data_IF_598040236575
#
_entry.id   IF_598040236575
#
_cell.length_a   1.000
_cell.length_b   1.000
_cell.length_c   1.000
_cell.angle_alpha   90.00
_cell.angle_beta   90.00
_cell.angle_gamma   90.00
#
_symmetry.space_group_name_H-M   'P 1'
#
loop_
_entity.id
_entity.type
_entity.pdbx_description
1 polymer ?
#
# COMPACT_ATOMS: atom_id res chain seq x y z
N UNK A 1 2.25 9.66 35.72
CA UNK A 1 1.57 11.05 35.42
C UNK A 1 2.11 11.09 33.74
N UNK A 2 3.21 10.33 33.49
CA UNK A 2 4.12 10.96 32.47
C UNK A 2 2.54 10.41 31.22
N UNK A 3 1.89 9.55 31.25
CA UNK A 3 1.10 8.83 29.86
C UNK A 3 0.04 9.48 29.74
N UNK A 4 0.10 10.69 30.62
CA UNK A 4 -1.66 11.56 30.50
C UNK A 4 -1.38 12.94 29.52
N UNK A 5 -0.09 12.75 29.46
CA UNK A 5 0.57 14.03 28.84
C UNK A 5 0.52 13.68 27.02
N UNK A 6 1.28 12.36 27.20
CA UNK A 6 0.81 11.43 25.55
C UNK A 6 -0.32 11.27 25.28
N UNK A 7 -1.37 11.13 26.02
CA UNK A 7 -2.83 11.45 25.48
C UNK A 7 -3.39 12.78 24.81
N UNK A 8 -2.83 13.79 25.36
CA UNK A 8 -3.21 15.14 25.38
C UNK A 8 -2.72 15.17 23.53
N UNK A 9 -2.11 14.67 23.05
CA UNK A 9 -1.57 14.63 21.77
C UNK A 9 -2.07 14.15 20.81
N UNK A 10 -3.29 12.99 21.50
CA UNK A 10 -4.39 12.51 20.64
C UNK A 10 -5.45 12.99 20.53
N UNK A 11 -5.59 14.22 21.27
CA UNK A 11 -6.90 14.62 21.29
C UNK A 11 -7.47 14.91 19.64
N UNK A 12 -6.50 15.77 18.60
CA UNK A 12 -7.20 16.23 17.54
C UNK A 12 -7.51 14.76 16.95
N UNK A 13 -6.69 14.17 16.88
CA UNK A 13 -6.90 12.75 16.12
C UNK A 13 -8.55 12.02 16.50
N UNK A 14 -8.07 12.20 17.51
CA UNK A 14 -9.72 11.36 18.55
C UNK A 14 -11.18 12.09 18.01
N UNK A 15 -10.95 13.65 18.37
CA UNK A 15 -11.62 14.60 17.86
C UNK A 15 -12.10 14.41 16.37
N UNK A 16 -11.49 14.39 15.50
CA UNK A 16 -11.69 14.02 13.98
C UNK A 16 -12.38 12.90 13.85
N UNK A 17 -11.78 12.02 14.32
CA UNK A 17 -12.51 10.37 14.32
C UNK A 17 -13.94 10.34 15.14
N UNK A 18 -14.15 10.55 16.44
CA UNK A 18 -15.23 11.15 17.17
C UNK A 18 -16.28 11.84 16.40
N UNK A 19 -16.08 13.02 15.63
CA UNK A 19 -16.81 13.52 15.02
C UNK A 19 -17.05 13.10 13.68
N UNK A 20 -16.54 12.25 13.19
CA UNK A 20 -17.11 10.85 12.37
C UNK A 20 -18.57 10.00 13.05
N UNK A 21 -19.53 10.61 12.39
CA UNK A 21 -20.57 9.93 13.16
C UNK A 21 -21.12 8.25 12.19
N UNK A 22 -19.79 8.52 11.67
CA UNK A 22 -19.98 6.80 10.39
C UNK A 22 -19.26 5.72 11.22
N UNK A 23 -18.52 6.43 12.95
CA UNK A 23 -17.71 5.01 13.61
C UNK A 23 -18.88 5.12 14.50
N UNK A 24 -20.04 5.05 14.51
CA UNK A 24 -21.17 4.58 15.30
C UNK A 24 -22.13 3.67 14.33
N UNK A 25 -22.54 2.41 14.95
CA UNK A 25 -22.82 1.96 14.19
C UNK A 25 -25.09 2.45 14.35
N UNK A 26 -25.35 2.51 13.40
CA UNK A 26 -26.77 3.36 13.17
C UNK A 26 -27.34 2.99 14.17
N UNK A 27 -27.73 1.66 14.14
CA UNK A 27 -28.08 0.93 15.19
C UNK A 27 -28.09 0.83 16.50
N UNK A 28 -26.79 1.83 17.07
CA UNK A 28 -26.11 1.81 19.05
C UNK A 28 -26.48 2.55 19.43
N UNK A 29 -27.53 3.89 18.96
CA UNK A 29 -28.09 5.01 19.73
C UNK A 29 -27.73 4.87 21.31
N UNK A 30 -28.28 3.80 21.50
CA UNK A 30 -28.36 3.49 23.44
C UNK A 30 -27.31 1.97 23.74
N UNK A 31 -26.61 1.91 23.18
CA UNK A 31 -25.26 0.89 23.70
C UNK A 31 -23.56 2.21 22.89
N UNK A 32 -23.50 2.87 23.00
CA UNK A 32 -22.65 3.61 23.45
C UNK A 32 -21.74 3.87 24.67
N UNK A 33 -20.74 2.92 25.17
CA UNK A 33 -20.35 2.85 25.89
C UNK A 33 -19.84 4.42 26.42
N UNK A 34 -20.46 4.62 28.02
CA UNK A 34 -20.27 5.72 29.07
C UNK A 34 -19.12 6.60 28.87
N UNK A 35 -17.94 6.10 28.76
CA UNK A 35 -16.55 6.43 28.32
C UNK A 35 -16.63 7.00 27.19
N UNK A 36 -17.49 6.65 26.07
CA UNK A 36 -17.30 7.25 24.23
C UNK A 36 -18.31 8.80 24.74
N UNK A 37 -19.52 8.19 24.98
CA UNK A 37 -20.12 9.66 25.13
C UNK A 37 -19.38 10.67 26.25
N UNK A 38 -18.84 10.28 27.30
CA UNK A 38 -17.80 10.94 27.96
C UNK A 38 -16.73 11.73 27.50
N UNK A 39 -16.08 11.15 26.97
CA UNK A 39 -14.65 11.26 25.84
C UNK A 39 -15.74 12.57 24.88
N UNK A 40 -16.40 12.26 23.96
CA UNK A 40 -16.95 13.51 23.24
C UNK A 40 -17.47 14.37 23.69
N UNK A 41 -18.13 14.81 25.06
CA UNK A 41 -18.45 15.39 26.49
C UNK A 41 -17.16 16.09 26.79
N UNK A 42 -16.20 15.63 26.85
CA UNK A 42 -14.97 16.35 27.58
C UNK A 42 -13.73 16.75 26.31
N UNK A 43 -13.48 16.48 25.06
CA UNK A 43 -13.60 16.92 24.52
C UNK A 43 -14.16 18.02 23.32
N UNK A 44 -15.12 18.52 23.52
CA UNK A 44 -16.04 19.74 23.52
C UNK A 44 -15.88 19.31 21.85
N UNK A 45 -16.61 18.15 21.40
CA UNK A 45 -16.40 17.60 20.00
C UNK A 45 -17.73 18.16 19.56
N UNK A 46 -17.73 20.03 19.12
CA UNK A 46 -18.72 20.28 18.02
C UNK A 46 -19.15 18.71 16.65
N UNK A 47 -19.76 18.95 16.81
CA UNK A 47 -20.12 18.05 15.16
C UNK A 47 -20.36 18.69 14.17
N UNK A 48 -19.23 18.65 13.32
CA UNK A 48 -18.85 19.41 11.79
C UNK A 48 -19.19 18.40 10.67
N UNK A 49 -20.70 18.48 10.18
CA UNK A 49 -20.23 17.24 9.20
C UNK A 49 -20.05 17.59 8.33
N UNK A 50 -18.89 18.31 7.64
CA UNK A 50 -18.40 18.95 6.94
C UNK A 50 -16.71 18.81 6.71
N UNK A 51 -16.32 17.83 8.01
CA UNK A 51 -14.78 18.01 7.95
C UNK A 51 -14.50 16.48 7.29
N UNK A 52 -13.33 16.50 5.89
CA UNK A 52 -12.93 15.78 5.37
C UNK A 52 -11.97 14.98 6.31
N UNK A 53 -11.99 14.05 6.59
CA UNK A 53 -11.61 12.70 7.27
C UNK A 53 -10.39 12.67 6.99
N UNK A 54 -9.63 12.81 5.80
CA UNK A 54 -8.88 12.40 4.36
C UNK A 54 -7.74 13.63 4.52
N UNK A 55 -8.13 15.00 4.76
CA UNK A 55 -7.71 16.08 4.78
C UNK A 55 -7.14 16.06 6.26
N UNK A 56 -8.03 15.59 7.51
CA UNK A 56 -7.42 15.58 8.68
C UNK A 56 -6.08 14.87 8.99
N UNK A 57 -6.46 13.59 8.19
CA UNK A 57 -5.21 12.59 8.24
C UNK A 57 -4.21 12.89 7.65
N UNK A 58 -4.13 13.81 6.84
CA UNK A 58 -3.33 14.43 5.67
C UNK A 58 -2.06 15.54 6.60
N UNK A 59 -3.05 16.03 7.62
CA UNK A 59 -2.51 17.35 8.68
C UNK A 59 -1.90 16.56 9.78
N UNK A 60 -1.81 15.15 9.96
CA UNK A 60 -1.50 14.57 10.96
C UNK A 60 -0.45 13.94 11.10
N UNK A 61 0.02 14.21 9.66
CA UNK A 61 1.42 13.48 8.93
C UNK A 61 1.18 12.09 8.30
N UNK A 62 2.38 11.46 8.38
CA UNK A 62 2.69 10.33 7.11
C UNK A 62 2.13 9.31 7.92
N UNK A 63 2.09 8.86 9.27
CA UNK A 63 1.96 7.70 9.87
C UNK A 63 0.29 7.66 9.84
N UNK A 64 -0.16 8.72 9.96
CA UNK A 64 -1.72 8.77 9.89
C UNK A 64 -2.35 8.28 8.71
N UNK A 65 -1.68 8.63 7.90
CA UNK A 65 -1.65 8.52 6.39
C UNK A 65 -1.76 7.09 6.19
N UNK A 66 -0.98 6.42 6.63
CA UNK A 66 -0.88 5.06 6.40
C UNK A 66 -1.73 4.26 7.31
N UNK A 67 -2.15 4.67 8.26
CA UNK A 67 -2.83 4.02 9.16
C UNK A 67 -4.57 4.02 9.16
N UNK A 68 -4.45 5.27 7.47
CA UNK A 68 -6.02 5.56 7.42
C UNK A 68 -6.12 4.58 6.27
N UNK A 69 -4.94 4.60 5.10
CA UNK A 69 -4.52 3.36 3.84
C UNK A 69 -4.67 2.10 4.36
N UNK A 70 -4.31 1.36 5.77
CA UNK A 70 -4.25 0.58 6.12
C UNK A 70 -6.20 -0.13 7.02
N UNK A 71 -6.35 0.84 7.25
CA UNK A 71 -7.97 0.82 7.57
C UNK A 71 -8.85 0.60 6.35
N UNK A 72 -8.62 1.22 5.54
CA UNK A 72 -9.16 0.86 4.11
C UNK A 72 -9.37 -0.19 3.78
N UNK A 73 -8.38 -0.95 4.14
CA UNK A 73 -8.56 -2.54 3.63
C UNK A 73 -8.97 -3.39 4.79
N UNK A 74 -9.67 -2.79 6.18
CA UNK A 74 -10.08 -3.77 7.24
C UNK A 74 -11.88 -3.06 7.46
N UNK A 75 -12.66 -3.43 6.44
CA UNK A 75 -14.31 -2.89 6.61
C UNK A 75 -14.44 -3.87 7.79
N UNK A 76 -13.92 -5.15 7.96
CA UNK A 76 -14.20 -5.26 9.63
C UNK A 76 -13.80 -4.50 11.07
N UNK A 77 -13.13 -3.75 10.80
CA UNK A 77 -12.84 -3.16 11.72
C UNK A 77 -13.87 -1.78 11.78
N UNK A 78 -13.74 -1.32 10.75
CA UNK A 78 -14.27 0.25 10.75
C UNK A 78 -15.58 0.72 10.39
N UNK A 79 -16.01 -0.59 9.02
CA UNK A 79 -17.02 -0.77 8.62
C UNK A 79 -16.94 0.03 7.18
N UNK A 80 -18.12 -0.45 6.14
CA UNK A 80 -17.80 -0.40 4.85
C UNK A 80 -17.66 1.23 4.71
N UNK A 81 -18.96 1.83 5.33
CA UNK A 81 -18.97 3.68 4.94
C UNK A 81 -17.35 4.41 5.42
N UNK A 82 -16.89 3.97 6.22
CA UNK A 82 -15.84 4.69 6.39
C UNK A 82 -14.27 3.99 6.10
N UNK A 83 -14.42 2.51 5.57
CA UNK A 83 -13.67 1.53 4.52
C UNK A 83 -13.41 2.83 3.07
N UNK A 84 -14.83 2.69 2.65
CA UNK A 84 -14.88 3.54 1.14
C UNK A 84 -14.53 4.87 1.51
N UNK A 85 -14.53 5.83 2.60
CA UNK A 85 -14.31 7.51 2.33
C UNK A 85 -12.65 6.62 2.59
N UNK A 86 -12.18 6.09 3.41
CA UNK A 86 -10.31 6.07 3.24
C UNK A 86 -9.52 5.68 2.01
N UNK A 87 -10.64 4.81 1.10
CA UNK A 87 -9.81 4.31 0.03
C UNK A 87 -9.51 5.26 -0.92
N UNK A 88 -10.17 6.72 -0.99
CA UNK A 88 -9.58 7.64 -2.00
C UNK A 88 -8.31 8.71 -1.17
N UNK A 89 -7.93 8.01 -0.05
CA UNK A 89 -6.95 8.85 0.76
C UNK A 89 -5.88 8.71 -0.02
N UNK A 90 -5.40 9.19 -0.95
CA UNK A 90 -3.91 9.76 -1.24
C UNK A 90 -2.68 9.65 -0.96
N UNK A 91 -1.65 9.15 -1.10
CA UNK A 91 -0.39 9.01 -0.73
C UNK A 91 0.27 10.49 -0.55
N UNK A 92 -0.49 11.41 -1.55
CA UNK A 92 0.47 12.67 -2.15
C UNK A 92 0.31 13.44 -0.62
N UNK A 93 1.67 13.89 -0.26
CA UNK A 93 2.39 14.98 0.41
C UNK A 93 3.32 15.87 -0.36
N UNK A 94 2.93 17.01 0.17
CA UNK A 94 4.18 18.17 -0.62
C UNK A 94 5.66 17.69 -0.27
N UNK A 95 6.17 17.65 -1.12
CA UNK A 95 7.54 17.36 -1.29
C UNK A 95 8.59 18.18 -0.44
N UNK A 96 9.40 17.37 0.46
CA UNK A 96 10.48 18.95 1.18
C UNK A 96 11.34 18.89 -0.04
N UNK A 97 12.21 20.41 0.31
CA UNK A 97 13.14 20.52 -0.40
C UNK A 97 14.61 19.91 -0.81
N UNK A 98 14.36 20.47 -2.11
CA UNK A 98 16.05 19.69 -3.23
C UNK A 98 16.98 20.32 -2.06
N UNK A 99 17.15 21.12 -1.44
CA UNK A 99 18.21 21.43 -0.39
C UNK A 99 18.63 20.13 0.29
N UNK A 100 17.16 19.81 1.01
CA UNK A 100 17.27 18.48 1.74
C UNK A 100 17.91 17.21 1.47
N UNK A 101 17.21 16.92 -0.16
CA UNK A 101 17.89 15.74 -0.64
C UNK A 101 19.06 16.12 -0.84
N UNK A 102 20.00 17.11 -0.96
CA UNK A 102 21.34 17.09 -1.06
C UNK A 102 21.96 16.96 0.19
N UNK A 103 21.60 17.80 1.03
CA UNK A 103 22.13 17.46 2.57
C UNK A 103 22.21 15.49 2.94
N UNK A 104 21.00 15.01 2.52
CA UNK A 104 21.09 13.70 2.61
C UNK A 104 22.00 12.91 2.67
N UNK A 105 21.73 13.19 0.96
CA UNK A 105 23.14 12.81 -0.18
C UNK A 105 24.48 12.88 0.21
N UNK A 106 24.96 13.87 0.97
CA UNK A 106 25.97 14.33 1.01
C UNK A 106 26.37 13.83 2.45
N UNK A 107 26.04 13.67 3.10
CA UNK A 107 26.11 13.18 4.98
C UNK A 107 26.03 11.59 4.48
N UNK A 108 25.20 11.11 3.65
CA UNK A 108 25.32 9.15 3.21
C UNK A 108 26.43 9.17 2.71
N UNK A 109 26.85 9.76 1.60
CA UNK A 109 27.92 9.64 0.39
C UNK A 109 29.45 10.28 0.51
N UNK A 110 29.39 11.10 1.64
CA UNK A 110 30.57 12.12 1.94
C UNK A 110 31.09 12.94 0.89
N UNK A 111 33.03 12.23 0.52
CA UNK A 111 33.12 12.75 -0.38
C UNK A 111 33.06 12.23 -1.82
N UNK A 112 32.50 10.95 -1.80
CA UNK A 112 32.15 10.17 -2.88
C UNK A 112 31.08 10.94 -3.28
N UNK A 113 30.29 11.82 -2.67
CA UNK A 113 28.83 12.56 -3.11
C UNK A 113 29.23 13.66 -5.21
N UNK A 114 30.03 14.38 -4.54
CA UNK A 114 30.72 15.21 -5.95
C UNK A 114 31.10 14.30 -7.02
N UNK A 115 31.64 12.99 -6.75
CA UNK A 115 31.75 11.98 -7.99
C UNK A 115 30.83 11.11 -8.80
N UNK A 116 30.16 11.43 -7.80
CA UNK A 116 29.08 10.48 -8.45
C UNK A 116 27.70 11.04 -8.70
N UNK A 117 27.23 12.47 -7.78
CA UNK A 117 26.16 13.06 -8.13
C UNK A 117 26.10 13.89 -8.82
N UNK A 118 25.94 14.10 -10.53
CA UNK A 118 26.19 15.13 -11.33
C UNK A 118 24.56 16.25 -11.30
N UNK A 119 23.45 15.80 -11.59
CA UNK A 119 22.34 16.32 -11.19
C UNK A 119 21.02 15.86 -10.31
N UNK A 120 20.48 16.80 -10.02
CA UNK A 120 19.15 16.39 -9.11
C UNK A 120 18.36 16.98 -9.10
N UNK A 121 17.22 16.78 -10.18
CA UNK A 121 16.18 17.49 -10.09
C UNK A 121 15.17 17.88 -8.77
N UNK A 122 14.37 18.76 -8.84
CA UNK A 122 13.49 19.29 -8.00
C UNK A 122 12.04 18.00 -8.08
N UNK A 123 12.02 17.23 -6.80
CA UNK A 123 10.68 16.53 -6.80
C UNK A 123 9.35 17.49 -7.61
N UNK A 124 8.39 16.44 -7.78
CA UNK A 124 7.16 17.42 -8.58
C UNK A 124 5.95 16.36 -7.69
N UNK A 125 6.59 15.35 -6.82
CA UNK A 125 5.35 14.83 -6.13
C UNK A 125 6.22 13.98 -5.03
N UNK A 126 5.86 13.64 -3.77
CA UNK A 126 6.27 13.33 -3.17
C UNK A 126 4.93 12.07 -2.64
N UNK A 127 5.18 10.91 -2.00
CA UNK A 127 4.51 9.96 -1.17
C UNK A 127 4.93 10.46 0.66
N UNK A 128 3.78 9.63 1.06
CA UNK A 128 3.77 10.01 2.53
C UNK A 128 5.49 9.71 3.31
N UNK A 129 5.81 8.60 3.12
CA UNK A 129 6.89 8.51 3.53
C UNK A 129 8.14 8.58 2.87
N UNK A 130 7.80 8.80 1.69
CA UNK A 130 9.52 9.23 0.69
C UNK A 130 9.05 10.38 -0.47
N UNK A 131 10.41 10.29 -1.14
CA UNK A 131 9.95 11.37 -2.07
C UNK A 131 10.72 10.58 -3.78
N UNK A 132 10.63 10.55 -4.31
CA UNK A 132 11.27 10.18 -5.62
C UNK A 132 12.10 11.82 -6.92
N UNK A 133 13.35 11.78 -6.76
CA UNK A 133 14.04 12.73 -7.96
C UNK A 133 14.32 11.96 -9.51
N UNK A 134 13.96 12.78 -10.56
CA UNK A 134 15.04 12.19 -11.15
C UNK A 134 16.82 12.99 -11.01
N UNK A 135 17.19 12.65 -11.42
CA UNK A 135 18.75 12.84 -11.42
C UNK A 135 19.81 11.75 -12.39
N UNK A 136 20.70 12.36 -12.15
CA UNK A 136 21.79 11.78 -13.39
C UNK A 136 23.31 11.38 -12.28
N UNK A 137 23.32 10.26 -12.66
CA UNK A 137 25.32 9.58 -11.78
C UNK A 137 26.05 9.63 -12.29
N UNK A 138 27.45 9.41 -12.00
CA UNK A 138 28.42 9.15 -12.79
C UNK A 138 28.52 7.83 -12.44
N UNK A 139 28.99 6.89 -12.94
CA UNK A 139 29.40 5.00 -12.90
C UNK A 139 30.41 4.59 -13.60
N UNK A 140 31.63 4.48 -12.81
CA UNK A 140 32.45 3.64 -14.59
C UNK A 140 33.22 4.76 -15.54
N UNK A 141 32.91 6.03 -15.01
CA UNK A 141 32.86 7.58 -16.42
C UNK A 141 32.18 7.28 -17.40
N UNK A 142 30.72 6.63 -16.87
CA UNK A 142 29.37 6.67 -17.91
C UNK A 142 28.31 7.52 -16.97
N UNK A 143 27.65 8.29 -17.55
CA UNK A 143 26.35 8.62 -17.06
C UNK A 143 25.04 8.37 -17.24
N UNK A 144 24.29 7.52 -16.09
CA UNK A 144 23.22 6.97 -16.15
C UNK A 144 21.71 8.37 -15.45
N UNK A 145 21.11 8.36 -15.98
CA UNK A 145 19.43 8.60 -15.78
C UNK A 145 18.95 7.86 -14.51
N UNK A 146 18.67 8.23 -13.44
CA UNK A 146 18.09 7.51 -12.10
C UNK A 146 17.01 8.01 -11.63
N UNK A 147 16.27 7.46 -10.51
CA UNK A 147 15.63 7.74 -9.85
C UNK A 147 16.16 7.30 -8.68
N UNK A 148 15.84 8.41 -8.41
CA UNK A 148 16.83 8.54 -6.31
C UNK A 148 15.34 9.08 -5.20
N UNK A 149 14.68 7.40 -4.82
CA UNK A 149 13.92 7.81 -3.92
C UNK A 149 14.82 7.83 -2.44
N UNK A 150 13.90 8.70 -1.80
CA UNK A 150 14.70 9.12 -0.37
C UNK A 150 13.65 9.02 0.39
N UNK A 151 13.58 8.68 1.66
CA UNK A 151 12.63 8.93 3.12
C UNK A 151 13.08 10.13 3.26
N UNK A 152 11.41 10.73 3.82
CA UNK A 152 11.72 11.84 4.11
C UNK A 152 12.54 11.87 5.69
N UNK A 153 12.79 12.99 6.27
CA UNK A 153 13.86 13.40 6.97
C UNK A 153 13.36 12.76 8.66
N UNK A 154 13.99 11.70 9.36
CA UNK A 154 13.11 11.49 10.71
C UNK A 154 11.92 10.72 10.69
N UNK A 155 11.29 10.61 9.70
CA UNK A 155 10.20 9.85 9.50
C UNK A 155 10.27 8.67 10.46
N UNK A 156 11.38 7.40 10.50
CA UNK A 156 11.11 6.54 11.20
C UNK A 156 11.07 6.65 12.76
N UNK A 157 11.51 7.76 13.86
CA UNK A 157 11.11 8.74 14.57
C UNK A 157 9.97 9.56 14.56
N UNK A 158 9.21 9.68 13.90
CA UNK A 158 7.85 9.97 13.40
C UNK A 158 7.13 8.72 13.86
N UNK A 159 7.40 7.84 13.24
CA UNK A 159 6.46 6.63 12.89
C UNK A 159 6.25 6.00 13.80
N UNK A 160 7.87 5.95 14.69
CA UNK A 160 8.25 5.28 16.56
C UNK A 160 6.90 5.67 17.19
N UNK A 161 7.21 7.31 17.07
CA UNK A 161 6.63 8.27 18.16
C UNK A 161 4.77 7.91 18.07
N UNK A 162 4.42 7.96 16.91
CA UNK A 162 2.84 7.68 16.61
C UNK A 162 2.59 6.19 16.69
N UNK A 163 3.43 5.28 16.78
CA UNK A 163 2.99 3.96 16.65
C UNK A 163 2.80 4.00 18.17
N UNK A 164 3.66 4.45 19.26
CA UNK A 164 3.61 3.99 20.72
C UNK A 164 1.97 4.89 21.35
N UNK A 165 1.45 5.81 20.26
CA UNK A 165 0.19 6.90 21.02
C UNK A 165 -0.36 5.31 20.25
N UNK A 166 -1.06 4.99 19.14
CA UNK A 166 -1.74 3.68 18.42
C UNK A 166 -1.98 2.85 19.42
N UNK A 167 -0.82 2.27 19.98
CA UNK A 167 -0.60 0.78 21.32
C UNK A 167 -1.18 1.43 22.41
N UNK A 168 -1.16 2.61 22.84
CA UNK A 168 -1.55 3.35 24.10
C UNK A 168 -2.85 3.76 23.97
N UNK A 169 -3.62 3.84 22.51
CA UNK A 169 -5.35 4.08 22.62
C UNK A 169 -5.88 2.68 22.04
N UNK A 170 -4.95 2.03 21.06
CA UNK A 170 -5.78 0.21 20.98
C UNK A 170 -5.99 -0.37 22.49
N UNK A 171 -5.21 -0.33 23.51
CA UNK A 171 -4.77 -1.16 24.80
C UNK A 171 -5.42 -0.43 25.70
N UNK A 172 -5.91 1.40 25.65
CA UNK A 172 -6.87 1.31 26.68
C UNK A 172 -8.59 1.04 26.10
N UNK A 173 -8.71 1.02 24.64
CA UNK A 173 -10.36 0.80 24.33
C UNK A 173 -10.31 -0.50 24.19
N UNK A 174 -9.90 -1.43 24.30
CA UNK A 174 -9.64 -2.97 24.52
C UNK A 174 -9.89 -3.46 25.97
N UNK A 175 -9.38 -2.07 27.16
CA UNK A 175 -10.16 -1.90 28.65
C UNK A 175 -11.40 -1.63 28.75
N UNK A 176 -11.54 -0.95 27.55
CA UNK A 176 -13.01 -0.24 27.94
C UNK A 176 -14.45 -0.61 27.37
N UNK A 177 -14.21 -1.32 25.86
CA UNK A 177 -14.83 -1.91 25.34
C UNK A 177 -14.35 -3.23 24.68
N UNK A 178 -15.81 -4.17 25.12
CA UNK A 178 -16.02 -5.84 24.09
C UNK A 178 -15.37 -5.90 22.99
N UNK A 179 -16.34 -5.02 22.06
CA UNK A 179 -15.93 -5.01 21.27
C UNK A 179 -14.15 -4.58 20.66
N UNK A 180 -14.23 -3.99 21.23
CA UNK A 180 -12.38 -3.28 21.06
C UNK A 180 -11.62 -4.41 21.08
N UNK A 181 -12.35 -5.31 22.08
CA UNK A 181 -11.42 -6.56 22.83
C UNK A 181 -11.47 -7.63 21.37
N UNK A 182 -12.34 -8.18 20.99
CA UNK A 182 -12.95 -8.55 20.13
C UNK A 182 -11.91 -8.61 18.84
N UNK A 183 -12.07 -7.19 18.49
CA UNK A 183 -11.71 -6.93 17.13
C UNK A 183 -9.79 -6.88 17.32
N UNK A 184 -9.73 -7.07 18.50
CA UNK A 184 -7.57 -6.88 18.67
C UNK A 184 -7.19 -5.86 18.26
N UNK A 185 -7.12 -4.89 18.87
CA UNK A 185 -6.91 -3.39 17.95
C UNK A 185 -5.33 -3.14 18.41
N UNK A 186 -5.03 -4.04 19.35
CA UNK A 186 -3.66 -4.06 19.47
C UNK A 186 -2.69 -4.84 18.44
N UNK A 187 -3.02 -5.72 18.15
CA UNK A 187 -2.88 -6.67 17.33
C UNK A 187 -3.02 -6.13 15.49
N UNK A 188 -3.86 -5.19 15.77
CA UNK A 188 -4.32 -4.33 14.31
C UNK A 188 -3.01 -3.36 14.48
N UNK A 189 -2.36 -2.78 15.65
CA UNK A 189 -1.52 -1.91 15.50
C UNK A 189 -0.19 -2.54 15.21
N UNK A 190 -0.01 -3.54 15.63
CA UNK A 190 1.03 -4.42 15.43
C UNK A 190 1.33 -4.99 13.95
N UNK A 191 0.26 -5.33 13.34
CA UNK A 191 0.40 -5.27 11.99
C UNK A 191 0.63 -4.51 11.07
N UNK A 192 0.55 -2.88 11.64
CA UNK A 192 0.48 -1.81 11.18
C UNK A 192 1.69 -1.03 11.19
N UNK A 193 2.72 -1.95 12.13
CA UNK A 193 4.11 -1.36 12.73
C UNK A 193 5.09 -2.19 11.98
N UNK A 194 4.64 -3.37 11.72
CA UNK A 194 5.20 -4.54 10.83
C UNK A 194 5.49 -4.22 9.42
N UNK A 195 4.33 -3.97 9.11
CA UNK A 195 4.39 -3.24 7.25
C UNK A 195 5.25 -1.65 7.06
N UNK A 196 4.91 -0.60 8.42
CA UNK A 196 5.66 0.67 8.36
C UNK A 196 7.36 0.19 8.63
N UNK A 197 7.93 -0.96 9.26
CA UNK A 197 8.84 -1.23 9.70
C UNK A 197 9.86 -1.54 8.59
N UNK A 198 8.57 -1.88 7.57
CA UNK A 198 8.92 -2.97 5.85
C UNK A 198 9.36 -1.64 5.26
N UNK A 199 8.39 -0.73 5.40
CA UNK A 199 8.45 0.59 4.52
C UNK A 199 9.74 1.20 4.41
N UNK A 200 10.41 1.24 5.86
CA UNK A 200 11.45 2.70 6.38
C UNK A 200 13.06 1.27 5.90
N UNK A 201 13.02 0.87 5.53
CA UNK A 201 13.97 0.05 4.73
C UNK A 201 13.85 0.02 3.42
N UNK A 202 14.29 0.51 2.42
CA UNK A 202 14.56 1.10 1.21
C UNK A 202 15.50 -0.18 0.63
N UNK A 203 15.95 -1.00 1.27
CA UNK A 203 16.96 -1.89 0.69
C UNK A 203 16.04 -3.14 0.48
N UNK A 204 14.93 -3.40 1.31
CA UNK A 204 13.76 -4.35 1.49
C UNK A 204 13.06 -3.87 -0.04
N UNK A 205 12.53 -2.93 -0.05
CA UNK A 205 12.16 -2.98 -1.92
C UNK A 205 12.84 -2.87 -2.58
N UNK A 206 14.26 -2.28 -2.79
CA UNK A 206 15.45 -2.78 -3.51
C UNK A 206 15.89 -4.40 -4.31
N UNK A 207 15.33 -5.16 -3.01
CA UNK A 207 15.67 -6.59 -2.90
C UNK A 207 14.65 -7.60 -3.66
N UNK A 208 13.61 -6.86 -3.29
CA UNK A 208 12.04 -7.23 -4.27
C UNK A 208 11.68 -7.27 -5.38
N UNK A 209 12.70 -5.79 -6.05
CA UNK A 209 12.53 -5.17 -7.12
C UNK A 209 13.39 -6.43 -7.70
N UNK A 210 14.78 -6.27 -7.46
CA UNK A 210 15.76 -7.50 -7.81
C UNK A 210 15.70 -8.34 -8.39
N UNK A 211 14.96 -9.53 -6.89
CA UNK A 211 14.26 -10.40 -7.43
C UNK A 211 13.51 -10.73 -8.58
N UNK A 212 12.39 -9.81 -8.49
CA UNK A 212 11.43 -9.83 -9.82
C UNK A 212 12.08 -9.52 -10.91
N UNK A 213 13.49 -8.36 -11.14
CA UNK A 213 14.13 -8.79 -12.17
C UNK A 213 14.72 -9.41 -12.83
N UNK A 214 15.38 -10.62 -11.90
CA UNK A 214 15.76 -11.90 -12.16
C UNK A 214 14.70 -12.81 -12.57
N UNK A 215 13.16 -12.53 -12.38
CA UNK A 215 12.55 -13.84 -12.24
C UNK A 215 12.08 -13.35 -13.75
N UNK A 216 12.01 -12.30 -14.66
CA UNK A 216 11.28 -11.85 -15.30
C UNK A 216 12.56 -12.08 -16.71
N UNK A 217 13.55 -12.56 -16.59
CA UNK A 217 14.53 -12.33 -17.18
C UNK A 217 13.95 -12.89 -18.72
N UNK A 218 13.46 -13.44 -19.22
CA UNK A 218 13.08 -14.39 -20.23
C UNK A 218 11.67 -13.43 -20.77
N UNK A 219 10.89 -12.38 -20.20
CA UNK A 219 9.60 -12.36 -20.40
C UNK A 219 9.79 -10.65 -20.98
N UNK A 220 9.39 -10.89 -22.08
CA UNK A 220 9.78 -9.78 -23.64
C UNK A 220 9.09 -8.74 -23.23
N UNK A 221 7.65 -8.86 -22.57
CA UNK A 221 6.59 -8.19 -22.39
C UNK A 221 6.22 -7.14 -20.83
N UNK A 222 7.50 -7.52 -20.66
CA UNK A 222 7.56 -6.56 -19.23
C UNK A 222 9.08 -6.92 -18.59
N UNK A 223 9.13 -5.75 -17.60
CA UNK A 223 10.49 -5.39 -17.60
C UNK A 223 10.37 -4.54 -16.12
N UNK A 224 11.60 -4.17 -15.14
CA UNK A 224 11.31 -3.42 -13.76
C UNK A 224 13.02 -2.79 -13.60
N UNK A 225 13.26 -1.82 -13.60
CA UNK A 225 14.86 -1.21 -13.09
C UNK A 225 15.28 -1.62 -12.63
N UNK A 226 16.40 -1.52 -13.36
CA UNK A 226 17.74 -1.97 -12.41
C UNK A 226 18.20 -1.29 -11.27
N UNK A 227 18.71 -1.88 -10.23
CA UNK A 227 19.09 -1.13 -8.83
C UNK A 227 20.63 -0.96 -8.84
N UNK A 228 20.41 0.29 -8.87
CA UNK A 228 22.41 0.74 -8.78
C UNK A 228 22.63 0.25 -7.05
N UNK A 229 22.94 -0.98 -6.72
CA UNK A 229 22.92 -1.49 -5.16
C UNK A 229 24.37 -0.44 -4.31
N UNK A 230 25.46 -0.10 -5.44
CA UNK A 230 26.30 0.45 -4.53
C UNK A 230 26.34 1.85 -4.09
N UNK A 231 24.83 2.38 -4.52
CA UNK A 231 24.25 4.21 -4.23
C UNK A 231 22.91 3.51 -3.42
N UNK A 232 22.49 2.26 -3.26
CA UNK A 232 21.50 1.92 -2.62
C UNK A 232 22.10 1.73 -0.79
N UNK A 233 21.13 2.75 0.19
CA UNK A 233 20.97 2.42 1.20
C UNK A 233 20.13 2.59 2.30
N UNK A 234 20.09 2.17 3.35
CA UNK A 234 18.47 2.31 4.34
C UNK A 234 17.49 2.96 3.78
N UNK A 235 17.89 4.46 3.83
CA UNK A 235 16.99 5.95 3.69
C UNK A 235 17.26 5.97 2.40
N UNK A 236 17.69 5.62 0.99
CA UNK A 236 18.03 5.70 -0.14
C UNK A 236 18.14 4.47 -1.24
N UNK A 237 17.45 4.36 -2.34
CA UNK A 237 16.85 3.63 -3.26
C UNK A 237 17.61 4.19 -4.06
N UNK A 238 18.59 3.69 -5.46
CA UNK A 238 18.69 4.17 -6.55
C UNK A 238 18.80 3.62 -7.55
N UNK A 239 17.63 3.42 -9.06
CA UNK A 239 17.41 2.52 -9.82
C UNK A 239 17.16 3.48 -11.24
N UNK A 240 17.31 2.89 -11.85
CA UNK A 240 17.11 3.11 -13.45
C UNK A 240 15.80 4.26 -13.42
N UNK A 241 16.09 5.23 -14.51
CA UNK A 241 14.83 6.19 -14.46
C UNK A 241 14.13 5.58 -15.41
N UNK A 242 12.91 5.53 -15.56
CA UNK A 242 11.76 4.79 -16.86
C UNK A 242 11.50 5.96 -17.55
N UNK A 243 11.80 5.86 -18.35
CA UNK A 243 11.31 7.31 -19.57
C UNK A 243 9.24 6.60 -20.51
N UNK A 244 9.02 5.58 -19.96
CA UNK A 244 7.65 5.22 -20.57
C UNK A 244 6.42 6.41 -19.84
N UNK A 245 5.36 5.93 -20.66
CA UNK A 245 4.29 6.84 -20.73
C UNK A 245 3.73 6.60 -19.23
N UNK A 246 3.09 7.17 -18.18
CA UNK A 246 2.51 6.61 -17.09
C UNK A 246 1.17 6.12 -17.47
N UNK A 247 0.83 4.52 -16.95
CA UNK A 247 -0.52 3.77 -17.54
C UNK A 247 -1.58 4.36 -17.14
N UNK A 248 -1.98 5.65 -16.20
CA UNK A 248 -2.91 6.39 -15.31
C UNK A 248 -3.29 7.43 -17.06
N UNK A 249 -1.96 8.01 -17.80
CA UNK A 249 -2.39 8.56 -19.11
C UNK A 249 -2.79 8.02 -20.15
N UNK A 250 -4.37 7.53 -19.83
CA UNK A 250 -4.32 6.67 -20.93
C UNK A 250 -4.72 7.34 -22.26
N UNK A 251 -5.00 8.89 -22.21
CA UNK A 251 -5.25 9.74 -23.50
C UNK A 251 -3.94 9.53 -24.52
N UNK A 252 -2.86 9.64 -23.96
CA UNK A 252 -1.68 9.91 -24.26
C UNK A 252 -0.68 8.75 -24.98
N UNK A 253 -1.34 7.39 -24.72
CA UNK A 253 -1.23 5.88 -24.42
C UNK A 253 -2.21 5.70 -25.89
N UNK A 254 -3.18 6.36 -25.73
CA UNK A 254 -4.21 5.99 -27.83
C UNK A 254 -3.38 7.29 -28.63
N UNK A 255 -2.98 8.42 -28.29
CA UNK A 255 -2.78 9.55 -29.01
C UNK A 255 -1.42 9.01 -29.62
N UNK A 256 -0.59 7.87 -29.13
CA UNK A 256 0.77 7.29 -29.22
C UNK A 256 0.41 5.93 -30.46
N UNK A 257 -0.70 5.59 -30.12
CA UNK A 257 -1.31 4.41 -31.47
C UNK A 257 -1.34 2.73 -30.69
N UNK A 258 -1.14 3.24 -29.30
CA UNK A 258 -0.86 1.95 -28.40
C UNK A 258 -2.17 1.05 -27.98
N UNK A 259 -1.78 -0.15 -28.61
CA UNK A 259 -3.08 -1.29 -28.15
C UNK A 259 -3.28 -1.38 -26.87
N UNK A 260 -4.14 -0.21 -25.93
CA UNK A 260 -4.93 -0.81 -24.80
C UNK A 260 -5.44 -1.94 -24.49
N UNK A 261 -6.15 -2.92 -25.22
CA UNK A 261 -6.73 -3.81 -24.78
C UNK A 261 -5.69 -4.82 -24.59
N UNK A 262 -4.30 -5.00 -25.36
CA UNK A 262 -3.19 -5.76 -25.45
C UNK A 262 -2.22 -5.58 -24.17
N UNK A 263 -2.47 -4.08 -23.75
CA UNK A 263 -2.56 -3.61 -22.43
C UNK A 263 -2.12 -4.18 -21.66
N UNK A 264 -3.71 -4.42 -21.40
CA UNK A 264 -4.58 -4.78 -20.62
C UNK A 264 -4.35 -6.34 -20.32
N UNK A 265 -4.15 -6.67 -21.12
CA UNK A 265 -4.03 -8.71 -21.27
C UNK A 265 -2.94 -8.55 -20.79
N UNK A 266 -1.43 -8.32 -21.16
CA UNK A 266 -0.23 -8.15 -20.45
C UNK A 266 -0.42 -7.77 -19.19
N UNK A 267 -0.89 -6.27 -18.71
CA UNK A 267 -0.82 -6.63 -17.31
C UNK A 267 -1.54 -7.81 -16.11
N UNK A 268 -2.63 -8.12 -16.82
CA UNK A 268 -3.04 -9.50 -16.08
C UNK A 268 -2.32 -10.55 -16.08
N UNK A 269 -1.42 -10.64 -17.99
CA UNK A 269 -0.75 -11.95 -17.87
C UNK A 269 0.87 -11.90 -16.52
N UNK A 270 1.02 -10.72 -16.69
CA UNK A 270 2.24 -10.40 -15.57
C UNK A 270 1.98 -10.65 -14.26
N UNK A 271 1.03 -10.28 -13.73
CA UNK A 271 -0.11 -10.85 -12.44
C UNK A 271 0.36 -12.15 -12.62
N UNK A 272 -0.44 -12.92 -13.10
CA UNK A 272 -0.75 -14.41 -13.08
C UNK A 272 0.45 -15.07 -13.17
N UNK A 273 1.43 -14.47 -14.30
CA UNK A 273 3.06 -14.94 -14.37
C UNK A 273 3.74 -15.29 -12.76
N UNK A 274 3.76 -13.85 -12.70
CA UNK A 274 4.94 -13.52 -11.18
C UNK A 274 4.09 -14.08 -10.20
N UNK A 275 2.59 -14.15 -9.85
CA UNK A 275 2.24 -14.89 -9.26
C UNK A 275 2.22 -16.59 -8.78
N UNK A 276 1.92 -17.19 -10.09
CA UNK A 276 1.88 -18.71 -10.03
C UNK A 276 2.79 -18.92 -10.26
N UNK A 277 3.52 -18.59 -11.39
CA UNK A 277 5.13 -19.07 -12.08
C UNK A 277 6.16 -18.89 -11.12
N UNK A 278 6.23 -17.55 -10.54
CA UNK A 278 7.11 -17.22 -8.99
C UNK A 278 6.97 -17.22 -8.14
N UNK A 279 6.03 -16.71 -7.86
CA UNK A 279 5.51 -17.35 -6.53
C UNK A 279 5.82 -15.44 -5.74
N UNK A 280 6.08 -14.62 -6.22
CA UNK A 280 6.95 -13.49 -6.16
C UNK A 280 6.33 -12.46 -6.90
N UNK A 281 5.24 -11.76 -6.54
CA UNK A 281 4.51 -10.42 -7.16
C UNK A 281 4.56 -9.22 -6.53
N UNK A 282 3.94 -8.35 -7.72
CA UNK A 282 3.96 -6.83 -7.04
C UNK A 282 2.46 -6.83 -6.87
N UNK A 283 2.32 -5.92 -5.13
CA UNK A 283 0.72 -6.50 -4.37
C UNK A 283 0.29 -5.06 -4.64
N UNK A 284 0.72 -4.25 -5.30
CA UNK A 284 0.17 -2.44 -5.49
C UNK A 284 0.37 -1.91 -6.85
N UNK A 285 -0.29 -3.18 -7.70
CA UNK A 285 -0.04 -2.80 -9.11
C UNK A 285 -1.18 -1.84 -9.78
N UNK A 286 -1.43 -0.63 -9.25
CA UNK A 286 -2.07 -0.04 -10.25
C UNK A 286 -1.42 0.98 -10.69
N UNK A 287 -2.25 1.69 -11.84
CA UNK A 287 -2.03 2.49 -12.70
C UNK A 287 -0.50 3.61 -12.52
N UNK A 288 -0.52 3.97 -11.62
CA UNK A 288 0.65 4.80 -11.04
C UNK A 288 1.93 4.70 -11.11
N UNK A 289 1.69 3.26 -10.85
CA UNK A 289 3.35 2.23 -10.65
C UNK A 289 3.34 1.78 -11.76
N UNK A 290 2.91 1.66 -13.14
CA UNK A 290 3.01 0.64 -14.24
C UNK A 290 3.25 1.83 -15.34
N UNK A 291 4.39 1.88 -16.09
CA UNK A 291 4.61 2.70 -17.06
C UNK A 291 4.95 1.99 -18.75
N UNK A 292 4.07 2.43 -19.70
CA UNK A 292 4.54 1.61 -21.20
C UNK A 292 5.11 2.50 -22.11
N UNK A 293 6.20 1.50 -22.77
CA UNK A 293 6.84 1.79 -23.32
C UNK A 293 5.97 1.70 -24.99
N UNK A 294 7.10 2.61 -26.12
CA UNK A 294 6.73 2.51 -27.28
C UNK A 294 6.59 1.41 -28.23
N UNK A 295 7.20 -0.05 -27.33
CA UNK A 295 6.90 -1.22 -27.86
C UNK A 295 5.66 -1.88 -26.92
N UNK A 296 5.47 -1.06 -26.43
CA UNK A 296 3.97 -2.28 -25.44
C UNK A 296 4.47 -2.81 -24.61
N UNK A 297 5.72 -3.07 -24.15
CA UNK A 297 6.46 -3.44 -22.83
C UNK A 297 6.14 -2.44 -21.58
N UNK A 298 5.38 -3.36 -20.31
CA UNK A 298 5.00 -3.13 -19.20
C UNK A 298 6.13 -2.64 -18.56
N UNK A 299 6.55 -1.48 -18.08
CA UNK A 299 7.83 -1.48 -16.94
C UNK A 299 7.18 -0.92 -14.97
N UNK A 300 7.26 -2.02 -14.33
CA UNK A 300 6.91 -1.48 -13.33
C UNK A 300 7.79 -1.08 -12.18
N UNK A 301 7.17 0.43 -10.92
CA UNK A 301 8.05 0.75 -10.29
C UNK A 301 7.46 0.53 -8.76
N UNK A 302 8.15 1.04 -7.90
CA UNK A 302 7.39 0.94 -6.41
C UNK A 302 7.39 -0.32 -5.83
N UNK A 303 8.10 -1.26 -5.58
CA UNK A 303 8.01 -2.44 -4.88
C UNK A 303 8.44 -2.67 -3.92
N UNK A 304 7.51 -1.12 -3.06
CA UNK A 304 7.27 -1.53 -1.23
C UNK A 304 6.25 -2.21 -0.76
N UNK A 305 5.44 -2.76 -1.41
CA UNK A 305 4.47 -3.63 -1.25
C UNK A 305 4.58 -5.47 -2.30
N UNK A 306 5.01 -5.69 -1.45
CA UNK A 306 5.33 -7.18 -2.52
C UNK A 306 4.42 -8.23 -2.02
N UNK A 307 3.64 -9.02 -2.54
CA UNK A 307 3.30 -11.08 -1.91
C UNK A 307 4.30 -11.69 -2.24
N UNK A 308 4.11 -12.55 -1.26
CA UNK A 308 5.03 -13.97 -1.93
C UNK A 308 4.07 -15.15 -1.57
N UNK A 309 3.89 -16.17 -2.06
CA UNK A 309 3.26 -17.06 -2.39
C UNK A 309 3.99 -18.58 -2.32
N UNK A 310 4.02 -18.81 -0.88
CA UNK A 310 4.64 -20.40 -0.83
C UNK A 310 4.12 -21.34 -2.21
N UNK A 311 4.75 -22.93 -1.95
CA UNK A 311 4.06 -23.75 -2.89
C UNK A 311 2.59 -24.21 -2.75
N UNK A 312 2.31 -24.07 -1.42
CA UNK A 312 0.84 -24.59 -0.99
C UNK A 312 -0.18 -23.53 -1.71
N UNK A 313 0.02 -21.92 -1.36
CA UNK A 313 -1.00 -20.61 -1.60
C UNK A 313 -0.93 -21.05 -2.86
N UNK A 314 0.32 -21.01 -3.90
CA UNK A 314 0.32 -21.54 -5.41
C UNK A 314 -0.62 -22.22 -5.88
N UNK A 315 -0.82 -23.57 -5.32
CA UNK A 315 -1.33 -24.35 -5.64
C UNK A 315 -3.07 -24.31 -5.68
N UNK A 316 -3.18 -23.72 -4.23
CA UNK A 316 -4.57 -23.20 -4.27
C UNK A 316 -4.89 -22.49 -5.58
N UNK A 317 -4.57 -21.32 -5.20
CA UNK A 317 -4.54 -20.06 -6.40
C UNK A 317 -5.16 -20.79 -7.48
N UNK A 318 -3.63 -21.69 -7.92
CA UNK A 318 -3.74 -22.22 -9.51
C UNK A 318 -4.92 -23.47 -9.53
N UNK A 319 -5.38 -23.78 -8.65
CA UNK A 319 -6.92 -24.90 -8.43
C UNK A 319 -8.11 -24.38 -8.21
N UNK A 320 -8.29 -22.98 -7.20
CA UNK A 320 -9.27 -21.72 -7.95
C UNK A 320 -9.50 -21.60 -8.80
N UNK A 321 -8.43 -20.94 -9.55
CA UNK A 321 -8.40 -20.24 -11.11
C UNK A 321 -8.50 -21.76 -12.48
N UNK A 322 -8.39 -22.65 -12.41
CA UNK A 322 -8.70 -23.69 -12.74
C UNK A 322 -10.04 -23.71 -13.02
N UNK A 323 -10.80 -23.93 -11.73
CA UNK A 323 -11.61 -24.19 -10.84
C UNK A 323 -12.88 -23.04 -11.46
N UNK A 324 -12.37 -21.87 -11.94
CA UNK A 324 -13.69 -21.37 -12.38
C UNK A 324 -13.72 -21.52 -13.95
N UNK A 325 -12.21 -21.63 -14.50
CA UNK A 325 -12.33 -21.84 -16.20
C UNK A 325 -13.05 -22.98 -16.30
N UNK A 326 -13.05 -24.20 -15.71
CA UNK A 326 -13.89 -25.24 -15.98
C UNK A 326 -15.26 -25.32 -15.30
N UNK A 327 -15.87 -24.07 -14.63
CA UNK A 327 -16.72 -24.20 -14.06
C UNK A 327 -17.21 -25.38 -12.79
N UNK A 328 -15.78 -25.73 -12.20
CA UNK A 328 -16.25 -27.02 -11.51
C UNK A 328 -15.98 -26.09 -9.53
N UNK A 329 -17.50 -25.47 -9.39
CA UNK A 329 -17.29 -24.90 -8.12
C UNK A 329 -17.68 -25.29 -7.13
N UNK A 330 -17.40 -26.70 -7.01
CA UNK A 330 -17.04 -27.83 -5.76
C UNK A 330 -16.27 -27.79 -5.48
N UNK A 331 -15.15 -28.09 -6.60
CA UNK A 331 -13.56 -28.32 -6.58
C UNK A 331 -13.39 -27.03 -6.40
N UNK A 332 -13.58 -25.58 -6.61
CA UNK A 332 -13.53 -24.72 -5.86
C UNK A 332 -13.93 -24.48 -4.36
N UNK A 333 -15.25 -24.53 -3.91
CA UNK A 333 -15.60 -24.58 -2.74
C UNK A 333 -14.84 -25.92 -1.92
N UNK A 334 -14.17 -26.73 -2.24
CA UNK A 334 -13.21 -27.87 -1.28
C UNK A 334 -12.06 -26.96 -1.09
N UNK A 335 -11.27 -26.90 -2.19
CA UNK A 335 -10.25 -26.07 -2.01
C UNK A 335 -9.85 -24.86 -1.09
N UNK A 336 -11.15 -23.68 -0.85
CA UNK A 336 -11.31 -22.91 -0.01
C UNK A 336 -11.12 -23.41 1.70
N UNK A 337 -12.15 -24.45 1.60
CA UNK A 337 -11.96 -25.39 2.56
C UNK A 337 -10.56 -25.90 3.30
N UNK A 338 -9.78 -26.20 2.67
CA UNK A 338 -8.52 -27.49 2.69
C UNK A 338 -7.66 -25.90 2.84
N UNK A 339 -7.87 -24.68 2.39
CA UNK A 339 -7.13 -23.56 2.23
C UNK A 339 -7.50 -22.59 4.18
N UNK A 340 -8.47 -23.08 4.27
CA UNK A 340 -8.59 -22.34 5.63
C UNK A 340 -9.55 -21.13 5.38
N UNK A 341 -9.79 -20.65 3.89
CA UNK A 341 -10.15 -19.91 3.41
C UNK A 341 -11.10 -18.85 4.13
N UNK A 342 -12.48 -20.40 4.53
CA UNK A 342 -13.62 -20.72 5.22
C UNK A 342 -13.66 -21.62 6.60
N UNK A 343 -14.36 -21.39 7.49
CA UNK A 343 -14.44 -21.95 8.60
C UNK A 343 -14.84 -23.34 8.04
N UNK A 344 -14.76 -24.28 8.75
CA UNK A 344 -15.09 -25.22 8.39
C UNK A 344 -16.55 -25.93 9.07
N UNK A 345 -17.31 -24.84 9.67
CA UNK A 345 -18.42 -24.67 10.49
C UNK A 345 -19.60 -24.42 9.25
N UNK A 346 -18.97 -24.03 8.39
CA UNK A 346 -19.64 -23.18 6.75
C UNK A 346 -20.25 -24.60 6.07
N UNK A 347 -21.47 -24.41 5.38
CA UNK A 347 -21.67 -25.73 4.58
C UNK A 347 -21.18 -25.58 2.96
N UNK A 348 -20.67 -26.38 2.82
CA UNK A 348 -19.71 -26.16 1.43
C UNK A 348 -20.44 -26.18 0.51
N UNK A 349 -21.02 -27.17 -0.18
CA UNK A 349 -22.37 -27.11 -0.78
C UNK A 349 -23.49 -25.75 -1.27
N UNK A 350 -23.68 -25.10 0.28
CA UNK A 350 -23.77 -23.23 -0.03
C UNK A 350 -23.12 -22.98 -0.46
N UNK A 351 -21.52 -22.76 -0.05
CA UNK A 351 -20.56 -22.33 -0.67
C UNK A 351 -20.24 -22.03 -2.20
N UNK A 352 -20.43 -23.59 -2.74
CA UNK A 352 -20.45 -23.65 -4.12
C UNK A 352 -21.74 -23.17 -4.50
N UNK A 353 -22.56 -22.63 -4.12
CA UNK A 353 -23.48 -22.15 -5.01
C UNK A 353 -23.64 -21.06 -4.95
N UNK A 354 -22.56 -19.97 -3.86
CA UNK A 354 -22.32 -19.23 -4.04
C UNK A 354 -21.27 -18.22 -5.03
N UNK A 355 -20.30 -19.13 -4.99
CA UNK A 355 -19.32 -19.21 -6.39
C UNK A 355 -20.27 -19.07 -7.60
N UNK A 356 -20.74 -20.46 -7.67
CA UNK A 356 -21.51 -20.42 -8.69
C UNK A 356 -22.34 -18.95 -9.16
N UNK A 357 -23.29 -18.44 -8.42
CA UNK A 357 -23.94 -17.08 -8.64
C UNK A 357 -23.37 -15.98 -9.17
N UNK A 358 -21.89 -16.29 -8.32
CA UNK A 358 -20.75 -15.23 -9.17
C UNK A 358 -20.34 -15.36 -10.39
N UNK A 359 -19.69 -16.53 -10.63
CA UNK A 359 -19.00 -16.99 -11.86
C UNK A 359 -19.74 -17.55 -12.89
N UNK A 360 -21.37 -17.98 -13.06
CA UNK A 360 -21.70 -17.90 -14.13
C UNK A 360 -22.11 -16.55 -14.98
N UNK A 361 -22.50 -15.59 -14.22
CA UNK A 361 -22.83 -14.37 -15.05
C UNK A 361 -21.22 -14.02 -16.11
N UNK A 362 -19.99 -14.39 -15.89
CA UNK A 362 -19.00 -13.47 -16.20
C UNK A 362 -18.81 -14.56 -17.36
N UNK A 363 -19.02 -15.97 -17.09
CA UNK A 363 -18.49 -17.02 -17.98
C UNK A 363 -19.18 -16.85 -19.39
N UNK A 364 -18.10 -16.94 -20.46
CA UNK A 364 -18.16 -16.34 -21.78
C UNK A 364 -18.32 -14.62 -22.68
N UNK A 365 -18.23 -14.06 -21.16
CA UNK A 365 -18.47 -12.49 -21.90
C UNK A 365 -17.08 -12.55 -22.32
N UNK A 366 -16.70 -11.48 -23.17
CA UNK A 366 -15.56 -10.72 -23.52
C UNK A 366 -15.29 -9.85 -22.30
N UNK A 367 -14.34 -9.76 -21.84
CA UNK A 367 -13.90 -8.06 -21.12
C UNK A 367 -13.75 -6.79 -21.64
N UNK A 368 -14.73 -6.72 -21.54
CA UNK A 368 -15.08 -5.02 -21.71
C UNK A 368 -14.50 -4.18 -20.74
#
# INVERSE_FOLDING_TARGET
>A
MLDFFKIINLIPAIRALIAEESLLPKNSHNKIPFALKFLKYILFVKHNKNKDLSLTLKKLGPTWIKLGQFLSTRPDIIGIELSDKLKNLQDKVEPFPKSKTIEILKNEFKEEYLDTFIDIMPSKTAASIAQVHKGTVKLNNKEYDVAIKILRPNIEREIKKDLRKFFIAASLLEKLSKEAKRLRLTEVVQTLAESLSMEIDLRLEAAAQSEIKDNIINDEYFDVPNIYWDLTRKNILISEWVNGIPAKNINKIVEEGLDTKKIGKNILKIFLTTSIRDGLFHADMHQGNLFIEKNEKIIAVDFGIVGYLDFESKQYLNNILLGFINRDYNKIAKVHFEAGYVPETEDQNKFAQALRSIGEPIQGKDAN
#
